data_IF_065211056872
#
_entry.id   IF_065211056872
#
_cell.length_a   1.000
_cell.length_b   1.000
_cell.length_c   1.000
_cell.angle_alpha   90.00
_cell.angle_beta   90.00
_cell.angle_gamma   90.00
#
_symmetry.space_group_name_H-M   'P 1'
#
loop_
_entity.id
_entity.type
_entity.pdbx_description
1 polymer ?
#
# COMPACT_ATOMS: atom_id res chain seq x y z
N UNK A 1 16.98 -3.75 23.32
CA UNK A 1 16.18 -2.25 23.41
C UNK A 1 15.02 -3.26 23.48
N UNK A 2 13.64 -2.85 24.30
CA UNK A 2 12.52 -3.45 23.98
C UNK A 2 11.99 -2.88 22.51
N UNK A 3 10.68 -2.98 22.64
CA UNK A 3 10.04 -2.71 21.31
C UNK A 3 9.59 -1.40 21.06
N UNK A 4 9.26 -0.85 22.26
CA UNK A 4 9.11 0.91 22.32
C UNK A 4 10.47 1.49 21.94
N UNK A 5 11.58 1.16 22.95
CA UNK A 5 12.50 1.83 22.91
C UNK A 5 13.15 1.31 21.33
N UNK A 6 12.69 0.34 20.55
CA UNK A 6 13.31 0.18 18.82
C UNK A 6 12.55 1.39 18.10
N UNK A 7 10.87 1.58 18.13
CA UNK A 7 10.59 2.64 17.90
C UNK A 7 10.92 4.22 18.30
N UNK A 8 11.35 4.34 19.62
CA UNK A 8 11.91 5.91 19.52
C UNK A 8 13.30 5.67 18.47
N UNK A 9 14.13 4.87 18.53
CA UNK A 9 15.24 5.30 18.06
C UNK A 9 15.58 5.06 17.10
N UNK A 10 14.09 4.44 15.62
CA UNK A 10 14.07 4.81 14.67
C UNK A 10 13.27 5.75 14.82
N UNK A 11 12.12 6.11 15.06
CA UNK A 11 11.79 8.00 14.75
C UNK A 11 12.86 8.66 15.42
N UNK A 12 13.67 8.50 16.01
CA UNK A 12 14.80 9.61 16.18
C UNK A 12 15.96 9.79 14.98
N UNK A 13 16.11 8.69 14.24
CA UNK A 13 17.04 8.30 12.95
C UNK A 13 16.30 9.65 11.70
N UNK A 14 14.96 9.47 12.21
CA UNK A 14 14.24 10.33 10.89
C UNK A 14 14.38 11.55 10.08
N UNK A 15 15.43 12.18 11.18
CA UNK A 15 15.46 13.62 10.74
C UNK A 15 17.06 13.48 10.41
N UNK A 16 17.18 12.80 9.91
CA UNK A 16 18.43 12.75 8.61
C UNK A 16 17.89 12.46 7.32
N UNK A 17 17.87 14.02 6.27
CA UNK A 17 17.25 14.42 5.46
C UNK A 17 17.63 13.22 4.36
N UNK A 18 16.53 12.83 3.70
CA UNK A 18 16.48 11.82 2.38
C UNK A 18 17.29 12.10 1.19
N UNK A 19 18.91 11.77 1.29
CA UNK A 19 19.62 12.08 0.05
C UNK A 19 19.55 10.85 -0.67
N UNK A 20 18.37 11.14 -2.18
CA UNK A 20 18.70 9.55 -3.19
C UNK A 20 19.90 8.97 -3.21
N UNK A 21 19.49 7.47 -2.89
CA UNK A 21 20.73 6.99 -3.65
C UNK A 21 20.64 5.48 -2.43
N UNK A 22 21.49 4.56 -3.11
CA UNK A 22 21.37 2.75 -2.16
C UNK A 22 22.69 2.69 -1.46
N UNK A 23 23.66 4.09 -1.25
CA UNK A 23 25.12 3.70 -1.08
C UNK A 23 24.97 3.30 0.88
N UNK A 24 23.95 4.08 1.52
CA UNK A 24 24.15 3.80 2.87
C UNK A 24 23.32 2.88 3.29
N UNK A 25 22.30 2.11 2.40
CA UNK A 25 21.79 0.77 2.97
C UNK A 25 22.55 -0.16 2.27
N UNK A 26 23.44 -0.16 1.57
CA UNK A 26 24.17 -1.06 0.85
C UNK A 26 25.28 -1.36 1.58
N UNK A 27 26.20 -0.13 2.72
CA UNK A 27 26.73 -0.33 3.56
C UNK A 27 26.41 -0.87 4.48
N UNK A 28 25.40 -0.87 5.16
CA UNK A 28 24.61 -1.19 6.54
C UNK A 28 24.37 -2.89 5.88
N UNK A 29 23.77 -3.57 4.78
CA UNK A 29 23.80 -4.71 4.74
C UNK A 29 25.18 -5.39 4.40
N UNK A 30 26.04 -4.79 3.75
CA UNK A 30 27.36 -5.84 3.71
C UNK A 30 27.97 -6.03 5.09
N UNK A 31 27.56 -5.00 6.16
CA UNK A 31 28.12 -4.94 7.85
C UNK A 31 27.16 -6.02 8.27
N UNK A 32 25.97 -6.20 7.82
CA UNK A 32 25.30 -7.06 8.28
C UNK A 32 25.41 -9.07 7.40
N UNK A 33 26.08 -8.77 6.66
CA UNK A 33 26.77 -10.11 6.04
C UNK A 33 25.86 -10.37 4.97
N UNK A 34 25.41 -9.40 4.52
CA UNK A 34 24.41 -9.44 3.25
C UNK A 34 23.16 -10.24 3.31
N UNK A 35 22.04 -9.91 3.90
CA UNK A 35 21.00 -10.83 4.31
C UNK A 35 20.00 -11.10 3.09
N UNK A 36 20.16 -10.07 2.18
CA UNK A 36 19.67 -9.90 0.82
C UNK A 36 19.86 -10.78 -0.33
N UNK A 37 21.27 -11.53 -0.06
CA UNK A 37 21.53 -12.58 -1.08
C UNK A 37 21.04 -13.78 -1.16
N UNK A 38 20.63 -14.34 -1.98
CA UNK A 38 19.83 -15.28 -2.57
C UNK A 38 18.18 -15.36 -2.35
N UNK A 39 17.96 -14.35 -1.53
CA UNK A 39 16.56 -14.26 -1.83
C UNK A 39 15.18 -13.78 -3.03
N UNK A 40 14.31 -14.58 -3.33
CA UNK A 40 13.60 -14.99 -4.27
C UNK A 40 12.78 -13.84 -4.15
N UNK A 41 13.02 -12.80 -4.89
CA UNK A 41 12.27 -11.62 -4.73
C UNK A 41 10.89 -11.60 -5.94
N UNK A 42 9.66 -10.90 -5.09
CA UNK A 42 8.70 -9.98 -6.41
C UNK A 42 8.58 -9.11 -5.65
N UNK A 43 8.83 -7.77 -6.80
CA UNK A 43 9.15 -6.49 -5.95
C UNK A 43 8.17 -5.40 -6.95
N UNK A 44 7.21 -4.93 -6.30
CA UNK A 44 5.97 -4.16 -7.00
C UNK A 44 6.17 -2.57 -6.41
N UNK A 45 6.48 -1.85 -7.59
CA UNK A 45 6.13 -0.61 -7.72
C UNK A 45 4.92 -0.14 -8.14
N UNK A 46 4.61 1.05 -7.90
CA UNK A 46 3.58 2.12 -8.50
C UNK A 46 3.60 3.45 -7.63
N UNK A 47 2.46 3.88 -8.06
CA UNK A 47 1.39 4.90 -7.24
C UNK A 47 0.40 4.40 -6.63
N UNK A 48 -0.49 3.82 -6.83
CA UNK A 48 -1.67 3.27 -6.07
C UNK A 48 -1.80 1.63 -6.01
N UNK A 49 -2.12 0.53 -5.53
CA UNK A 49 -2.59 -0.57 -5.78
C UNK A 49 -1.24 -1.57 -5.18
N UNK A 50 -0.13 -1.17 -4.96
CA UNK A 50 0.98 -1.78 -4.46
C UNK A 50 0.51 -2.61 -3.59
N UNK A 51 0.54 -2.25 -1.91
CA UNK A 51 0.40 -3.31 -0.92
C UNK A 51 -0.87 -4.00 -1.31
N UNK A 52 -1.91 -3.78 -1.92
CA UNK A 52 -2.68 -4.73 -2.21
C UNK A 52 -2.58 -6.18 -3.57
N UNK A 53 -1.92 -5.71 -4.56
CA UNK A 53 -1.43 -6.45 -5.50
C UNK A 53 0.13 -7.84 -4.54
N UNK A 54 0.57 -7.07 -3.49
CA UNK A 54 1.79 -7.55 -2.71
C UNK A 54 0.75 -8.72 -2.00
N UNK A 55 -0.66 -8.35 -1.51
CA UNK A 55 -1.57 -9.00 -0.26
C UNK A 55 -1.76 -10.61 -1.40
N UNK A 56 -1.91 -9.93 -2.61
CA UNK A 56 -3.09 -10.83 -3.68
C UNK A 56 -1.99 -12.28 -4.21
N UNK A 57 -0.51 -11.47 -4.36
CA UNK A 57 0.76 -12.10 -4.64
C UNK A 57 1.10 -13.43 -3.12
N UNK A 58 1.08 -12.25 -2.23
CA UNK A 58 1.39 -13.37 -1.23
C UNK A 58 0.48 -14.22 -0.81
N UNK A 59 -1.02 -14.03 -0.40
CA UNK A 59 -1.72 -14.77 -0.71
C UNK A 59 -1.90 -16.40 -1.12
N UNK A 60 -2.01 -15.80 -2.57
CA UNK A 60 -2.15 -17.26 -3.65
C UNK A 60 -0.33 -18.17 -3.21
N UNK A 61 0.48 -17.20 -3.34
CA UNK A 61 2.27 -18.17 -2.68
C UNK A 61 1.68 -19.12 -1.41
N UNK A 62 1.12 -18.49 -0.30
CA UNK A 62 1.15 -19.27 0.55
C UNK A 62 -0.04 -20.01 0.76
N UNK A 63 -0.98 -20.20 -0.36
CA UNK A 63 -2.03 -21.41 -0.25
C UNK A 63 -1.52 -22.31 -1.35
N UNK A 64 -0.41 -22.00 -2.11
CA UNK A 64 0.04 -22.96 -2.56
C UNK A 64 1.27 -23.73 -1.97
N UNK A 65 1.58 -23.68 -0.98
CA UNK A 65 2.47 -24.05 0.37
C UNK A 65 3.87 -23.80 0.41
N UNK A 66 4.19 -22.49 -0.08
CA UNK A 66 5.17 -21.36 -0.33
C UNK A 66 5.27 -20.66 1.57
N UNK A 67 6.37 -20.72 2.12
CA UNK A 67 6.80 -19.80 2.92
C UNK A 67 7.14 -18.92 2.71
N UNK A 68 6.03 -17.47 3.05
CA UNK A 68 6.36 -16.17 2.30
C UNK A 68 6.53 -15.11 3.14
N UNK A 69 7.51 -14.43 3.06
CA UNK A 69 7.86 -13.35 3.88
C UNK A 69 7.10 -12.04 2.42
N UNK A 70 6.79 -11.02 3.37
CA UNK A 70 5.46 -10.32 2.91
C UNK A 70 6.16 -8.39 3.70
N UNK A 71 6.89 -7.90 2.82
CA UNK A 71 7.16 -6.52 3.19
C UNK A 71 6.16 -5.12 2.46
N UNK A 72 5.66 -4.59 3.69
CA UNK A 72 4.72 -3.31 3.08
C UNK A 72 4.93 -2.33 4.29
N UNK A 73 4.40 -1.13 3.21
CA UNK A 73 4.58 0.41 3.72
C UNK A 73 3.43 1.38 3.10
N UNK A 74 2.83 2.10 4.25
CA UNK A 74 2.98 2.29 5.92
C UNK A 74 2.16 1.29 6.50
N UNK A 75 2.54 0.80 7.45
CA UNK A 75 1.73 0.26 8.68
C UNK A 75 0.19 1.11 8.76
N UNK A 76 -0.70 0.27 10.16
CA UNK A 76 -1.54 1.10 9.95
C UNK A 76 -2.09 1.15 11.61
N UNK A 77 -1.59 -0.26 12.15
CA UNK A 77 -2.29 0.29 13.47
C UNK A 77 -1.07 -0.66 14.34
N UNK A 78 -0.01 -1.21 14.14
CA UNK A 78 1.11 -1.78 14.44
C UNK A 78 2.37 -1.57 13.80
N UNK A 79 3.27 -1.29 14.17
CA UNK A 79 4.63 -1.34 13.25
C UNK A 79 4.95 -2.74 12.16
N UNK A 80 4.67 -3.54 13.28
CA UNK A 80 5.69 -5.15 12.75
C UNK A 80 4.75 -5.49 11.52
N UNK A 81 3.37 -4.92 10.91
CA UNK A 81 2.68 -5.25 10.04
C UNK A 81 3.42 -5.01 8.64
N UNK A 82 4.55 -3.93 8.92
CA UNK A 82 5.52 -4.11 7.58
C UNK A 82 5.98 -5.01 7.52
N UNK A 83 6.36 -6.28 8.11
CA UNK A 83 7.20 -7.46 7.84
C UNK A 83 5.97 -8.67 8.18
N UNK A 84 5.49 -9.62 7.46
CA UNK A 84 4.88 -10.92 7.79
C UNK A 84 5.56 -12.05 7.37
N UNK A 85 5.48 -12.71 8.11
CA UNK A 85 5.87 -14.43 7.41
C UNK A 85 4.37 -15.58 7.65
N UNK A 86 4.55 -15.70 6.28
CA UNK A 86 3.17 -16.90 6.06
C UNK A 86 2.02 -15.81 6.97
N UNK A 87 2.03 -15.00 6.18
CA UNK A 87 0.64 -13.86 6.48
C UNK A 87 0.68 -13.10 8.34
N UNK A 88 1.40 -14.34 9.16
CA UNK A 88 1.42 -13.60 10.35
C UNK A 88 2.39 -12.26 10.44
N UNK A 89 2.58 -10.90 11.04
CA UNK A 89 3.23 -10.31 11.63
C UNK A 89 4.46 -10.78 12.71
N UNK A 90 5.47 -10.50 12.11
CA UNK A 90 6.42 -10.86 13.35
C UNK A 90 5.82 -10.19 15.13
N UNK A 91 6.31 -11.02 15.83
CA UNK A 91 6.29 -10.66 17.24
C UNK A 91 6.88 -8.97 17.43
N UNK A 92 6.45 -8.66 18.35
CA UNK A 92 7.38 -7.09 18.87
C UNK A 92 8.01 -7.54 19.66
N UNK A 93 9.12 -8.30 20.14
CA UNK A 93 9.87 -9.17 21.06
C UNK A 93 11.63 -9.69 19.50
N UNK A 94 10.53 -9.84 18.62
CA UNK A 94 11.48 -10.61 17.52
C UNK A 94 11.93 -9.23 16.98
N UNK A 95 11.10 -8.37 16.40
CA UNK A 95 11.66 -7.07 15.83
C UNK A 95 12.58 -5.91 16.86
N UNK A 96 12.14 -6.26 18.27
CA UNK A 96 13.62 -5.24 19.31
C UNK A 96 14.61 -5.91 18.97
N UNK A 97 15.20 -7.56 19.41
CA UNK A 97 16.08 -8.19 19.08
C UNK A 97 17.19 -7.78 17.39
N UNK A 98 16.04 -7.69 16.64
CA UNK A 98 16.54 -7.86 15.52
C UNK A 98 17.51 -6.16 15.18
N UNK A 99 16.27 -5.40 15.80
CA UNK A 99 16.57 -3.91 16.07
C UNK A 99 17.75 -3.51 16.61
N UNK A 100 17.75 -4.40 18.09
CA UNK A 100 19.07 -4.34 18.94
C UNK A 100 20.33 -4.23 18.12
N UNK A 101 19.83 -5.86 17.16
CA UNK A 101 21.48 -6.24 16.32
C UNK A 101 21.59 -5.06 15.46
N UNK A 102 20.71 -4.24 14.30
CA UNK A 102 21.07 -3.50 13.66
C UNK A 102 21.56 -2.56 13.94
N UNK A 103 21.12 -1.80 15.36
CA UNK A 103 21.92 -0.59 15.85
C UNK A 103 23.15 -1.12 15.97
N UNK A 104 23.35 -1.90 16.83
CA UNK A 104 25.27 -1.61 17.53
C UNK A 104 25.74 -1.39 15.98
N UNK A 105 25.46 -2.63 14.68
CA UNK A 105 26.28 -2.61 13.60
C UNK A 105 26.24 -0.74 12.91
N UNK A 106 25.04 0.13 12.88
CA UNK A 106 25.11 1.02 12.84
C UNK A 106 25.71 1.89 13.58
N UNK A 107 25.99 2.01 14.99
CA UNK A 107 26.72 2.48 15.67
C UNK A 107 28.36 2.22 15.61
N UNK A 108 28.35 0.96 15.32
CA UNK A 108 30.35 0.75 14.35
C UNK A 108 30.35 1.46 13.15
N UNK A 109 29.87 0.90 12.52
CA UNK A 109 29.72 2.46 11.23
C UNK A 109 29.73 3.60 11.58
N UNK A 110 29.29 4.65 12.38
CA UNK A 110 29.56 5.81 12.69
C UNK A 110 30.71 5.92 13.18
N UNK A 111 31.00 5.06 13.99
CA UNK A 111 32.54 4.79 14.64
C UNK A 111 33.55 4.92 13.56
N UNK A 112 33.33 4.19 12.25
CA UNK A 112 34.04 4.45 11.17
C UNK A 112 34.53 5.24 10.41
N UNK A 113 33.23 6.05 10.71
CA UNK A 113 32.98 7.59 9.53
C UNK A 113 31.92 7.32 8.56
N UNK A 114 31.15 6.35 8.56
CA UNK A 114 30.17 5.63 7.31
C UNK A 114 29.04 6.55 7.97
N UNK A 115 28.77 6.80 6.61
CA UNK A 115 26.83 8.04 6.72
C UNK A 115 25.96 7.03 6.80
N UNK A 116 25.37 7.35 8.59
CA UNK A 116 24.45 6.27 9.24
C UNK A 116 22.84 6.44 8.22
N UNK A 117 22.48 5.25 8.00
CA UNK A 117 21.23 4.62 7.24
C UNK A 117 19.83 5.82 7.91
N UNK A 118 19.15 5.89 6.93
CA UNK A 118 17.96 6.91 7.21
C UNK A 118 16.97 5.61 7.52
N UNK A 119 15.69 6.07 7.97
CA UNK A 119 14.63 5.16 8.97
C UNK A 119 14.22 4.30 7.93
N UNK A 120 13.95 4.33 7.10
CA UNK A 120 13.62 3.54 5.81
C UNK A 120 14.70 2.56 5.60
N UNK A 121 15.70 2.77 5.58
CA UNK A 121 16.52 1.62 5.09
C UNK A 121 17.19 0.81 6.06
N UNK A 122 17.21 1.49 7.45
CA UNK A 122 17.28 0.13 8.47
C UNK A 122 15.59 -0.94 8.56
N UNK A 123 14.56 -0.10 8.38
CA UNK A 123 13.31 -1.38 8.81
C UNK A 123 13.53 -2.00 7.40
N UNK A 124 13.94 -1.84 5.98
CA UNK A 124 14.38 -2.79 4.60
C UNK A 124 15.55 -3.92 5.22
N UNK A 125 16.42 -3.36 5.56
CA UNK A 125 17.72 -4.13 6.22
C UNK A 125 16.94 -5.34 7.44
N UNK A 126 16.25 -4.85 8.50
CA UNK A 126 15.64 -5.61 9.28
C UNK A 126 14.66 -6.72 9.03
N UNK A 127 13.48 -5.97 7.85
CA UNK A 127 13.05 -7.02 6.96
C UNK A 127 13.98 -8.23 6.17
N UNK A 128 15.02 -7.61 5.55
CA UNK A 128 15.53 -8.95 4.61
C UNK A 128 16.36 -9.46 6.05
N UNK A 129 16.85 -9.13 6.87
CA UNK A 129 17.54 -10.05 7.98
C UNK A 129 16.56 -10.90 8.42
N UNK A 130 14.94 -10.65 8.72
CA UNK A 130 13.93 -11.18 9.13
C UNK A 130 13.77 -12.51 8.01
N UNK A 131 13.57 -11.96 6.75
CA UNK A 131 13.37 -13.25 5.58
C UNK A 131 14.37 -14.24 5.30
N UNK A 132 15.73 -13.37 5.45
CA UNK A 132 16.85 -14.64 5.86
C UNK A 132 16.57 -15.64 6.56
N UNK A 133 16.52 -14.70 8.09
CA UNK A 133 16.55 -15.87 9.53
C UNK A 133 15.52 -16.88 8.92
N UNK A 134 14.37 -16.68 8.30
CA UNK A 134 12.90 -17.48 8.26
C UNK A 134 12.60 -18.34 7.14
N UNK A 135 14.10 -18.72 6.56
CA UNK A 135 14.17 -18.88 5.34
C UNK A 135 12.95 -19.54 4.25
N UNK A 136 12.87 -18.46 4.40
CA UNK A 136 11.36 -18.10 3.09
C UNK A 136 11.67 -18.39 1.78
N UNK A 137 10.36 -19.14 1.56
CA UNK A 137 10.63 -19.49 -0.39
C UNK A 137 10.56 -18.35 -1.38
N UNK A 138 9.73 -17.09 -0.86
CA UNK A 138 9.66 -15.93 -1.45
C UNK A 138 9.71 -14.76 -0.14
N UNK A 139 9.84 -14.05 -1.31
CA UNK A 139 9.99 -12.33 -0.38
C UNK A 139 8.75 -11.75 -1.72
N UNK A 140 7.55 -11.14 -0.99
CA UNK A 140 7.15 -10.06 -1.79
C UNK A 140 7.18 -8.77 -1.26
N UNK A 141 8.04 -7.82 -1.91
CA UNK A 141 8.57 -6.31 -1.28
C UNK A 141 7.52 -5.20 -2.06
N UNK A 142 6.87 -4.26 -1.35
CA UNK A 142 6.32 -3.23 -1.74
C UNK A 142 7.60 -2.53 -1.72
N UNK A 143 7.75 -1.68 -3.12
CA UNK A 143 8.31 -0.26 -2.51
C UNK A 143 7.98 1.01 -1.62
N UNK A 144 8.34 1.53 -1.17
CA UNK A 144 8.49 2.92 -0.40
C UNK A 144 7.74 3.73 -1.35
N UNK A 145 8.70 3.97 -2.31
CA UNK A 145 8.18 5.43 -2.69
C UNK A 145 9.25 5.21 -4.27
N UNK A 146 8.63 5.84 -5.52
CA UNK A 146 9.80 5.90 -7.08
C UNK A 146 9.62 4.43 -6.84
N UNK A 147 11.17 3.61 -6.76
CA UNK A 147 11.33 2.38 -6.95
C UNK A 147 12.87 2.41 -7.14
N UNK A 148 13.70 3.60 -8.75
CA UNK A 148 14.91 3.67 -8.63
C UNK A 148 16.32 4.28 -7.62
N UNK A 149 15.57 4.44 -6.28
CA UNK A 149 16.23 4.74 -5.28
C UNK A 149 15.89 4.52 -4.12
N UNK A 150 15.11 3.66 -3.63
CA UNK A 150 13.98 3.30 -3.11
C UNK A 150 15.21 1.93 -1.94
N UNK A 151 14.95 2.21 -1.36
CA UNK A 151 15.94 1.39 -0.09
C UNK A 151 15.48 -0.30 -0.72
N UNK A 152 14.19 -0.60 -0.96
CA UNK A 152 13.96 -1.96 -1.04
C UNK A 152 14.51 -2.41 -2.62
N UNK A 153 15.18 -1.11 -3.27
CA UNK A 153 15.84 -1.60 -4.93
C UNK A 153 17.59 -2.07 -4.48
N UNK A 154 17.87 -2.22 -3.26
CA UNK A 154 19.00 -2.88 -2.67
C UNK A 154 19.55 -4.59 -3.13
N UNK A 155 18.25 -5.19 -3.28
CA UNK A 155 17.67 -6.43 -3.58
C UNK A 155 18.72 -7.47 -5.04
N UNK A 156 18.60 -8.33 -5.32
CA UNK A 156 19.16 -8.88 -6.26
C UNK A 156 18.45 -8.92 -7.53
N UNK A 157 18.40 -8.98 -8.48
CA UNK A 157 17.59 -9.33 -9.62
C UNK A 157 16.57 -9.69 -8.76
N UNK A 158 14.96 -9.59 -9.03
CA UNK A 158 14.16 -10.15 -8.37
C UNK A 158 13.32 -10.79 -9.64
N UNK A 159 12.90 -12.05 -9.16
CA UNK A 159 12.08 -12.92 -10.33
C UNK A 159 11.42 -12.05 -11.33
N UNK A 160 10.25 -11.64 -10.29
CA UNK A 160 9.09 -10.74 -11.13
C UNK A 160 9.34 -9.01 -10.61
N UNK A 161 9.52 -7.91 -11.54
CA UNK A 161 9.55 -6.93 -11.21
C UNK A 161 8.24 -6.24 -11.64
N UNK A 162 6.94 -5.91 -10.45
CA UNK A 162 5.32 -5.33 -11.15
C UNK A 162 5.59 -3.48 -11.40
N UNK A 163 5.09 -3.16 -11.71
CA UNK A 163 4.38 -1.73 -11.99
C UNK A 163 2.68 -1.64 -12.03
N UNK A 164 2.54 -1.44 -10.55
CA UNK A 164 0.89 -1.13 -11.05
C UNK A 164 0.73 0.24 -11.45
N UNK A 165 -0.92 0.88 -11.05
CA UNK A 165 -1.07 2.21 -11.46
C UNK A 165 0.05 3.82 -11.17
N UNK A 166 0.08 4.41 -12.41
CA UNK A 166 0.83 5.18 -12.14
C UNK A 166 0.33 6.45 -12.26
N UNK A 167 0.14 7.54 -11.41
CA UNK A 167 -0.81 8.50 -11.15
C UNK A 167 -0.04 9.84 -10.14
N UNK A 168 -0.07 11.05 -10.57
CA UNK A 168 0.41 11.87 -9.78
C UNK A 168 0.76 11.53 -8.21
N UNK A 169 1.57 11.64 -7.67
CA UNK A 169 1.89 11.25 -6.42
C UNK A 169 3.65 11.65 -6.10
N UNK A 170 4.00 12.27 -4.99
CA UNK A 170 5.63 12.69 -4.26
C UNK A 170 5.99 13.47 -5.80
N UNK A 171 5.05 14.27 -6.52
CA UNK A 171 5.79 14.86 -7.82
C UNK A 171 7.36 15.90 -7.31
N UNK A 172 7.20 16.44 -5.82
CA UNK A 172 8.34 17.01 -5.11
C UNK A 172 9.81 16.06 -5.54
N UNK A 173 9.96 14.30 -5.63
CA UNK A 173 10.81 13.58 -5.59
C UNK A 173 11.16 12.83 -6.88
N UNK A 174 9.28 12.82 -7.33
CA UNK A 174 9.36 11.71 -9.01
C UNK A 174 9.51 12.81 -10.20
N UNK A 175 9.12 14.00 -10.39
CA UNK A 175 9.14 14.65 -11.25
C UNK A 175 7.44 14.63 -11.08
N UNK A 176 7.22 16.22 -12.44
CA UNK A 176 6.43 16.76 -12.49
C UNK A 176 5.54 16.49 -14.11
N UNK A 177 5.30 15.26 -14.63
CA UNK A 177 5.03 14.55 -15.47
C UNK A 177 4.65 13.16 -15.28
N UNK A 178 3.58 12.35 -15.67
CA UNK A 178 3.56 11.01 -15.62
C UNK A 178 4.28 10.23 -15.89
N UNK A 179 5.03 10.25 -17.42
CA UNK A 179 6.21 9.48 -17.49
C UNK A 179 7.24 9.65 -16.65
N UNK A 180 7.61 11.04 -16.30
CA UNK A 180 9.06 10.65 -15.08
C UNK A 180 8.60 10.09 -13.83
N UNK A 181 7.50 9.77 -13.52
CA UNK A 181 6.90 9.07 -12.42
C UNK A 181 7.41 7.60 -13.09
N UNK A 182 6.82 7.44 -13.99
CA UNK A 182 7.27 6.10 -14.43
C UNK A 182 8.50 5.50 -14.39
N UNK A 183 9.38 6.64 -15.13
CA UNK A 183 10.96 6.34 -15.01
C UNK A 183 11.55 5.77 -13.58
N UNK A 184 10.96 6.73 -12.81
CA UNK A 184 11.38 6.08 -11.77
C UNK A 184 11.37 5.14 -10.87
N UNK A 185 9.51 4.56 -11.20
CA UNK A 185 9.37 3.11 -10.68
C UNK A 185 9.71 2.08 -11.50
N UNK A 186 10.33 2.15 -12.82
CA UNK A 186 10.37 1.21 -13.74
C UNK A 186 12.39 1.04 -13.44
N UNK A 187 12.63 2.26 -12.77
CA UNK A 187 14.17 1.66 -11.50
C UNK A 187 14.17 0.29 -11.31
N UNK A 188 12.83 -0.44 -10.73
CA UNK A 188 12.99 -1.73 -10.24
C UNK A 188 13.57 -2.74 -11.17
N UNK A 189 13.45 -2.63 -12.39
CA UNK A 189 13.72 -3.26 -13.85
C UNK A 189 14.83 -3.37 -13.34
N UNK A 190 15.44 -4.91 -13.41
CA UNK A 190 17.22 -5.53 -13.33
C UNK A 190 17.31 -6.29 -14.50
N UNK A 191 18.59 -6.99 -15.40
CA UNK A 191 18.55 -7.55 -16.06
C UNK A 191 18.58 -8.91 -15.31
N UNK A 192 17.88 -9.84 -15.96
CA UNK A 192 17.75 -11.28 -15.64
C UNK A 192 16.25 -11.57 -14.73
N UNK A 193 15.16 -10.26 -14.40
CA UNK A 193 13.99 -10.07 -14.02
C UNK A 193 13.36 -10.48 -15.11
N UNK A 194 12.09 -10.40 -14.90
CA UNK A 194 10.73 -10.40 -15.77
C UNK A 194 9.64 -9.01 -15.28
N UNK A 195 9.39 -8.43 -16.37
CA UNK A 195 8.77 -7.42 -15.87
C UNK A 195 7.45 -7.78 -16.25
N UNK A 196 6.19 -6.85 -15.00
CA UNK A 196 4.55 -6.87 -15.15
C UNK A 196 4.25 -5.50 -15.04
N UNK A 197 3.46 -5.06 -15.77
CA UNK A 197 2.86 -3.74 -15.58
C UNK A 197 1.66 -3.63 -16.33
N UNK A 198 0.79 -3.12 -15.14
CA UNK A 198 -0.42 -2.37 -15.60
C UNK A 198 -0.74 -2.22 -16.66
N UNK A 199 -1.49 -2.16 -17.66
CA UNK A 199 -2.10 -1.89 -19.10
C UNK A 199 -3.08 -0.49 -18.94
N UNK A 200 -3.60 -0.30 -20.37
CA UNK A 200 -4.34 0.69 -20.31
C UNK A 200 -4.30 2.11 -19.74
N UNK A 201 -2.69 2.64 -19.75
CA UNK A 201 -2.77 3.68 -18.62
C UNK A 201 -1.95 4.61 -20.27
N UNK A 202 -1.92 5.81 -20.02
CA UNK A 202 -1.72 7.05 -21.00
C UNK A 202 -0.18 6.22 -21.73
N UNK A 203 -0.25 6.54 -22.96
CA UNK A 203 0.71 6.09 -24.01
C UNK A 203 2.04 6.75 -23.66
N UNK A 204 2.36 7.31 -23.00
CA UNK A 204 3.61 8.21 -22.20
C UNK A 204 4.21 7.66 -21.34
N UNK A 205 3.24 6.73 -20.22
CA UNK A 205 2.77 5.82 -19.42
C UNK A 205 4.03 4.61 -19.67
N UNK A 206 2.93 4.02 -21.22
CA UNK A 206 3.34 2.88 -21.33
C UNK A 206 4.54 2.76 -22.12
N UNK A 207 4.88 3.25 -22.94
CA UNK A 207 5.99 3.73 -23.83
C UNK A 207 7.02 3.91 -22.71
N UNK A 208 7.43 4.61 -21.72
CA UNK A 208 8.72 4.51 -20.93
C UNK A 208 8.41 3.27 -20.41
N UNK A 209 7.14 2.82 -19.55
CA UNK A 209 7.92 0.99 -19.00
C UNK A 209 8.28 0.56 -20.16
N UNK A 210 7.97 0.35 -21.40
CA UNK A 210 8.77 -0.80 -22.59
C UNK A 210 9.88 -0.17 -22.46
N UNK A 211 10.21 1.08 -22.96
CA UNK A 211 11.70 1.52 -23.15
C UNK A 211 12.54 0.92 -21.73
N UNK A 212 12.26 0.94 -20.54
CA UNK A 212 12.84 0.70 -19.49
C UNK A 212 13.20 -0.79 -19.70
N UNK A 213 11.75 -1.57 -20.18
CA UNK A 213 12.17 -2.87 -20.04
C UNK A 213 13.42 -3.54 -20.91
N UNK A 214 13.26 -2.84 -22.55
CA UNK A 214 14.16 -2.76 -23.32
C UNK A 214 15.85 -2.59 -22.92
N UNK A 215 15.95 -1.45 -22.30
CA UNK A 215 17.34 -1.01 -21.90
C UNK A 215 17.55 -1.96 -20.71
N UNK A 216 16.90 -2.89 -20.01
CA UNK A 216 17.47 -3.82 -19.19
C UNK A 216 17.35 -4.98 -19.67
N UNK A 217 16.85 -5.24 -21.43
CA UNK A 217 17.16 -6.16 -21.76
C UNK A 217 16.14 -7.42 -21.00
N UNK A 218 15.37 -7.27 -20.53
CA UNK A 218 14.15 -8.21 -19.58
C UNK A 218 12.74 -8.39 -20.83
N UNK A 219 11.97 -9.49 -20.46
CA UNK A 219 10.45 -9.79 -20.61
C UNK A 219 9.66 -8.82 -20.37
N UNK A 220 8.76 -8.18 -20.71
CA UNK A 220 7.47 -7.62 -20.03
C UNK A 220 6.14 -7.77 -20.98
N UNK A 221 5.09 -8.09 -19.54
CA UNK A 221 3.68 -8.31 -20.05
C UNK A 221 3.17 -7.32 -19.49
N UNK A 222 2.27 -6.22 -20.27
CA UNK A 222 1.86 -5.65 -19.78
C UNK A 222 0.16 -6.36 -19.49
N UNK A 223 -0.74 -5.96 -18.83
CA UNK A 223 -2.20 -6.73 -18.18
C UNK A 223 -2.98 -6.10 -19.46
N UNK A 224 -4.20 -6.81 -19.99
CA UNK A 224 -5.42 -6.43 -20.87
C UNK A 224 -6.03 -6.27 -20.03
N UNK A 225 -6.64 -5.01 -19.78
CA UNK A 225 -7.99 -4.56 -19.03
C UNK A 225 -9.05 -4.76 -19.47
N UNK A 226 -9.04 -4.68 -21.08
CA UNK A 226 -9.94 -5.29 -22.38
C UNK A 226 -10.55 -6.32 -22.06
N UNK A 227 -9.83 -7.05 -21.31
CA UNK A 227 -9.93 -8.95 -21.14
C UNK A 227 -10.57 -8.60 -19.81
N UNK A 228 -11.11 -7.80 -18.96
CA UNK A 228 -11.71 -7.88 -17.65
C UNK A 228 -12.81 -7.68 -17.61
N UNK A 229 -13.82 -8.55 -17.62
CA UNK A 229 -15.49 -9.01 -17.56
C UNK A 229 -15.61 -8.68 -15.75
N UNK A 230 -16.31 -7.49 -15.33
CA UNK A 230 -16.87 -7.70 -13.89
C UNK A 230 -18.37 -7.92 -14.57
N UNK A 231 -18.40 -9.26 -13.75
CA UNK A 231 -19.70 -10.02 -13.49
C UNK A 231 -20.74 -9.44 -12.38
N UNK A 232 -19.76 -9.58 -11.46
CA UNK A 232 -20.79 -8.91 -10.03
C UNK A 232 -19.86 -7.84 -8.94
N UNK A 233 -20.18 -6.79 -8.38
CA UNK A 233 -19.60 -6.10 -7.25
C UNK A 233 -20.54 -5.97 -6.22
N UNK A 234 -19.69 -5.75 -5.55
CA UNK A 234 -20.52 -6.06 -4.06
C UNK A 234 -19.67 -5.48 -3.15
N UNK A 235 -20.17 -4.89 -1.67
CA UNK A 235 -18.90 -4.13 -0.69
C UNK A 235 -18.03 -6.14 -0.31
N UNK A 236 -18.20 -6.82 -0.42
CA UNK A 236 -17.66 -8.24 -0.09
C UNK A 236 -16.65 -8.83 -0.50
N UNK A 237 -17.39 -8.65 -2.19
CA UNK A 237 -16.06 -9.75 -3.42
C UNK A 237 -16.52 -8.66 -4.01
N UNK A 238 -15.66 -9.19 -5.70
CA UNK A 238 -16.03 -9.05 -7.28
C UNK A 238 -15.70 -9.96 -7.96
N UNK A 239 -16.90 -10.70 -8.57
CA UNK A 239 -16.58 -11.73 -9.14
C UNK A 239 -16.10 -11.22 -10.93
N UNK A 240 -15.47 -11.45 -11.45
CA UNK A 240 -14.90 -11.06 -12.73
C UNK A 240 -14.17 -12.24 -13.75
N UNK A 241 -14.37 -11.79 -14.93
CA UNK A 241 -12.94 -12.72 -15.94
C UNK A 241 -11.87 -11.98 -16.04
N UNK A 242 -10.70 -12.84 -16.10
CA UNK A 242 -9.48 -11.88 -16.77
C UNK A 242 -9.30 -12.97 -17.76
N UNK A 243 -8.82 -12.65 -19.28
CA UNK A 243 -8.47 -13.82 -20.46
C UNK A 243 -9.54 -14.91 -20.44
N UNK A 244 -11.04 -14.47 -20.00
CA UNK A 244 -11.75 -15.64 -20.50
C UNK A 244 -11.61 -16.62 -19.02
N UNK A 245 -11.04 -16.29 -18.15
CA UNK A 245 -10.76 -17.55 -17.00
C UNK A 245 -11.64 -16.49 -15.62
N UNK A 246 -12.22 -17.30 -15.10
CA UNK A 246 -13.39 -16.67 -13.92
C UNK A 246 -12.56 -16.91 -12.23
N UNK A 247 -12.41 -15.50 -12.07
CA UNK A 247 -12.11 -15.34 -10.52
C UNK A 247 -12.55 -14.67 -9.66
N UNK A 248 -12.91 -14.73 -8.47
CA UNK A 248 -13.30 -13.90 -7.16
C UNK A 248 -12.49 -13.03 -6.16
N UNK A 249 -12.92 -11.83 -6.30
CA UNK A 249 -12.04 -11.43 -5.23
C UNK A 249 -12.40 -11.10 -3.78
N UNK A 250 -11.62 -11.03 -2.78
CA UNK A 250 -12.46 -10.63 -1.22
C UNK A 250 -11.78 -9.36 -1.32
N UNK A 251 -11.49 -8.53 -2.15
CA UNK A 251 -11.75 -7.06 -2.18
C UNK A 251 -12.34 -6.44 -2.98
N UNK A 252 -13.43 -5.18 -2.73
CA UNK A 252 -14.08 -4.35 -2.99
C UNK A 252 -13.40 -3.36 -4.10
N UNK A 253 -14.33 -3.18 -5.44
CA UNK A 253 -14.04 -1.77 -6.10
C UNK A 253 -13.27 -2.47 -7.59
N UNK A 254 -13.96 -1.73 -8.70
CA UNK A 254 -13.21 -2.12 -10.04
C UNK A 254 -11.12 -1.70 -10.27
N UNK A 255 -10.78 -1.04 -9.49
CA UNK A 255 -9.82 -0.29 -9.16
C UNK A 255 -8.76 -1.89 -8.67
N UNK A 256 -9.60 -2.44 -7.94
CA UNK A 256 -8.54 -3.81 -6.98
C UNK A 256 -9.00 -5.11 -7.85
N UNK A 257 -9.98 -4.80 -9.02
CA UNK A 257 -9.75 -6.01 -10.11
C UNK A 257 -8.94 -6.16 -11.41
N UNK A 258 -8.03 -4.47 -11.43
CA UNK A 258 -6.78 -4.34 -12.11
C UNK A 258 -5.71 -4.88 -11.31
N UNK A 259 -5.85 -4.19 -9.76
CA UNK A 259 -4.14 -4.97 -9.47
C UNK A 259 -4.27 -6.55 -9.17
N UNK A 260 -5.50 -7.14 -9.26
CA UNK A 260 -5.48 -8.57 -9.22
C UNK A 260 -4.97 -9.05 -11.02
N UNK A 261 -5.56 -8.51 -11.87
CA UNK A 261 -5.14 -8.52 -13.25
C UNK A 261 -3.31 -8.65 -13.19
N UNK A 262 -2.44 -7.54 -12.91
CA UNK A 262 -1.17 -7.19 -12.41
C UNK A 262 -1.03 -9.01 -11.51
N UNK A 263 -1.58 -8.87 -10.21
CA UNK A 263 -0.93 -10.22 -9.28
C UNK A 263 -1.15 -11.41 -10.26
N UNK A 264 -1.90 -11.93 -11.00
CA UNK A 264 -2.37 -13.07 -11.61
C UNK A 264 -0.95 -13.01 -12.96
N UNK A 265 -0.80 -12.27 -13.18
CA UNK A 265 0.32 -11.98 -14.67
C UNK A 265 1.63 -12.12 -14.10
N UNK A 266 1.46 -11.43 -12.52
CA UNK A 266 3.06 -11.78 -11.42
C UNK A 266 3.09 -13.71 -11.50
N UNK A 267 2.29 -14.13 -11.29
CA UNK A 267 2.11 -15.67 -10.75
C UNK A 267 2.36 -16.09 -12.12
N UNK A 268 1.30 -15.79 -13.37
CA UNK A 268 2.03 -16.60 -14.54
C UNK A 268 3.84 -16.10 -15.05
N UNK A 269 3.84 -14.94 -14.68
CA UNK A 269 5.18 -15.15 -15.43
C UNK A 269 6.08 -15.70 -13.97
N UNK A 270 5.64 -15.81 -13.00
CA UNK A 270 6.44 -16.95 -12.14
C UNK A 270 6.39 -18.68 -12.54
N UNK A 271 5.85 -18.67 -13.10
CA UNK A 271 5.53 -20.33 -13.62
C UNK A 271 6.36 -20.51 -14.94
N UNK A 272 7.02 -18.96 -15.23
CA UNK A 272 8.00 -19.38 -16.76
C UNK A 272 9.49 -19.25 -15.99
N UNK A 273 9.24 -19.13 -14.54
CA UNK A 273 10.20 -18.90 -13.82
C UNK A 273 10.58 -20.28 -12.95
N UNK A 274 9.76 -21.29 -13.44
CA UNK A 274 10.47 -22.88 -12.92
C UNK A 274 9.03 -22.54 -11.55
N UNK A 275 8.55 -21.84 -10.97
CA UNK A 275 7.55 -22.09 -9.84
C UNK A 275 6.51 -22.58 -10.26
N UNK A 276 6.23 -23.31 -9.13
CA UNK A 276 4.60 -24.25 -9.20
C UNK A 276 3.95 -23.13 -8.93
N UNK A 277 2.40 -22.98 -9.70
CA UNK A 277 1.36 -22.46 -9.17
C UNK A 277 0.27 -22.56 -9.50
N UNK A 278 -0.31 -23.42 -8.77
CA UNK A 278 -1.36 -24.55 -9.98
C UNK A 278 -3.20 -23.01 -10.15
N UNK A 279 -3.62 -23.33 -11.26
CA UNK A 279 -4.63 -22.48 -11.36
C UNK A 279 -5.69 -22.05 -10.31
N UNK A 280 -6.18 -23.35 -9.76
CA UNK A 280 -7.13 -23.65 -8.83
C UNK A 280 -5.96 -22.54 -7.64
N UNK A 281 -4.98 -22.38 -6.99
CA UNK A 281 -5.11 -21.92 -6.20
C UNK A 281 -4.77 -20.30 -6.51
N UNK A 282 -4.47 -19.71 -7.53
CA UNK A 282 -4.46 -18.54 -7.72
C UNK A 282 -5.78 -17.90 -7.43
N UNK A 283 -7.03 -18.88 -7.94
CA UNK A 283 -8.76 -18.73 -7.56
C UNK A 283 -8.72 -18.34 -5.82
N UNK A 284 -8.30 -19.44 -5.34
CA UNK A 284 -8.55 -19.57 -3.97
C UNK A 284 -7.85 -18.73 -3.59
N UNK A 285 -6.66 -17.94 -3.33
CA UNK A 285 -5.59 -17.10 -2.53
C UNK A 285 -6.30 -15.49 -3.05
N UNK A 286 -7.15 -15.44 -4.18
CA UNK A 286 -7.90 -14.31 -4.71
C UNK A 286 -8.88 -14.01 -3.55
N UNK A 287 -9.48 -15.36 -3.31
CA UNK A 287 -11.20 -15.06 -2.85
C UNK A 287 -10.98 -15.35 -1.18
N UNK A 288 -9.51 -15.60 -0.68
CA UNK A 288 -9.13 -15.60 1.04
C UNK A 288 -8.22 -14.07 1.25
N UNK A 289 -7.51 -13.16 0.04
CA UNK A 289 -6.95 -12.15 0.66
C UNK A 289 -7.58 -11.15 1.34
N UNK A 290 -6.98 -10.80 2.61
CA UNK A 290 -7.13 -9.77 3.72
C UNK A 290 -6.34 -8.41 3.55
N UNK A 291 -7.11 -7.42 3.29
CA UNK A 291 -6.30 -5.92 3.06
C UNK A 291 -6.59 -4.80 3.65
N UNK A 292 -6.45 -4.62 4.85
CA UNK A 292 -6.95 -3.39 5.80
C UNK A 292 -7.25 -2.13 5.15
N UNK A 293 -8.18 -1.51 5.35
CA UNK A 293 -7.97 -0.06 4.88
C UNK A 293 -8.28 0.02 3.09
N UNK A 294 -9.01 -1.00 2.28
CA UNK A 294 -9.09 -1.11 1.10
C UNK A 294 -10.93 -2.00 0.84
N UNK A 295 -11.68 -0.18 1.33
CA UNK A 295 -13.00 -0.26 1.28
C UNK A 295 -13.69 -1.03 2.70
N UNK A 296 -13.07 -1.16 3.40
CA UNK A 296 -13.29 -2.35 4.36
C UNK A 296 -14.06 -1.71 5.34
N UNK A 297 -15.42 -2.90 5.50
CA UNK A 297 -17.04 -3.09 6.10
C UNK A 297 -15.95 -3.22 7.71
N UNK A 298 -16.25 -1.89 8.62
CA UNK A 298 -15.94 -2.39 9.83
C UNK A 298 -17.32 -2.46 10.85
N UNK A 299 -18.44 -2.40 9.95
CA UNK A 299 -20.13 -2.17 10.77
C UNK A 299 -20.84 -2.43 10.00
N UNK A 300 -21.50 -3.38 9.88
CA UNK A 300 -23.11 -3.48 9.14
C UNK A 300 -24.54 -2.58 9.61
N UNK A 301 -24.48 -2.24 10.77
CA UNK A 301 -25.42 -1.21 11.44
C UNK A 301 -24.73 -0.33 12.54
N UNK A 302 -24.42 0.94 12.47
CA UNK A 302 -24.74 1.50 11.24
C UNK A 302 -23.90 0.87 10.22
N UNK A 303 -23.75 1.33 8.74
CA UNK A 303 -22.21 0.66 8.30
C UNK A 303 -21.60 1.71 7.84
N UNK A 304 -20.09 0.96 8.46
CA UNK A 304 -18.96 1.93 8.35
C UNK A 304 -18.23 0.96 7.78
N UNK A 305 -17.31 2.08 6.55
CA UNK A 305 -16.52 1.36 5.63
C UNK A 305 -15.28 2.40 5.89
N UNK A 306 -14.13 1.74 5.64
CA UNK A 306 -12.62 2.64 6.11
C UNK A 306 -12.01 2.03 4.62
N UNK A 307 -11.58 3.84 3.87
CA UNK A 307 -10.51 4.05 2.93
C UNK A 307 -9.20 4.12 3.36
N UNK A 308 -8.53 4.13 2.49
CA UNK A 308 -6.80 4.89 2.85
C UNK A 308 -6.86 6.12 1.70
N UNK A 309 -7.46 5.97 0.79
CA UNK A 309 -7.50 6.73 -0.52
C UNK A 309 -7.27 8.40 0.03
N UNK A 310 -6.08 9.11 -0.86
CA UNK A 310 -5.65 9.80 0.02
C UNK A 310 -4.84 11.05 -0.94
N UNK A 311 -5.13 10.41 -2.61
CA UNK A 311 -4.38 11.24 -3.63
C UNK A 311 -5.71 11.57 -4.50
N UNK A 312 -5.84 11.80 -5.62
CA UNK A 312 -6.61 12.21 -6.47
C UNK A 312 -7.02 10.95 -7.06
N UNK A 313 -6.48 10.20 -7.89
CA UNK A 313 -6.34 8.74 -8.29
C UNK A 313 -7.13 7.63 -7.32
N UNK A 314 -6.50 7.54 -6.18
CA UNK A 314 -7.30 6.82 -4.94
C UNK A 314 -8.96 7.59 -5.03
N UNK A 315 -8.86 8.74 -4.78
CA UNK A 315 -9.94 9.34 -4.62
C UNK A 315 -11.11 9.12 -5.61
N UNK A 316 -11.12 8.97 -6.23
CA UNK A 316 -11.73 8.83 -7.88
C UNK A 316 -12.38 7.41 -7.79
N UNK A 317 -11.16 6.33 -7.28
CA UNK A 317 -11.51 5.09 -7.49
C UNK A 317 -12.54 4.75 -6.15
N UNK A 318 -12.52 5.33 -5.13
CA UNK A 318 -13.32 5.33 -4.44
C UNK A 318 -14.79 5.63 -4.35
N UNK A 319 -15.04 7.26 -4.74
CA UNK A 319 -15.99 7.59 -5.48
C UNK A 319 -16.89 7.17 -6.38
N UNK A 320 -15.96 6.82 -6.99
CA UNK A 320 -16.86 5.49 -8.31
C UNK A 320 -17.11 3.99 -8.06
N UNK A 321 -16.61 4.11 -6.76
CA UNK A 321 -17.20 2.78 -6.06
C UNK A 321 -18.43 2.80 -5.26
N UNK A 322 -18.13 4.27 -4.41
CA UNK A 322 -19.60 4.95 -3.46
C UNK A 322 -20.74 4.80 -4.53
N UNK A 323 -20.72 5.43 -5.85
CA UNK A 323 -21.64 5.47 -6.96
C UNK A 323 -22.37 4.44 -7.27
N UNK A 324 -21.09 2.75 -7.44
CA UNK A 324 -21.71 2.13 -8.16
C UNK A 324 -22.37 1.29 -6.73
N UNK A 325 -22.01 1.01 -5.81
CA UNK A 325 -22.02 -0.52 -4.80
C UNK A 325 -22.84 0.59 -3.80
N UNK A 326 -23.15 2.08 -3.28
CA UNK A 326 -23.73 2.59 -2.45
C UNK A 326 -25.11 3.26 -2.77
N UNK A 327 -25.34 3.10 -3.83
CA UNK A 327 -26.18 4.36 -4.87
C UNK A 327 -27.88 4.62 -3.70
N UNK A 328 -27.93 5.76 -3.64
CA UNK A 328 -29.14 6.08 -2.83
C UNK A 328 -28.68 6.22 -1.03
N UNK A 329 -27.95 5.76 -0.76
CA UNK A 329 -26.88 5.92 0.88
C UNK A 329 -26.96 7.49 0.70
N UNK A 330 -27.17 7.78 2.32
CA UNK A 330 -26.82 9.40 2.65
C UNK A 330 -25.09 9.05 3.28
N UNK A 331 -24.40 10.07 2.82
CA UNK A 331 -22.90 9.90 3.52
C UNK A 331 -22.36 10.66 4.11
N UNK A 332 -21.97 9.88 5.73
CA UNK A 332 -21.39 11.02 6.29
C UNK A 332 -19.61 10.79 6.32
N UNK A 333 -19.09 11.40 5.99
CA UNK A 333 -17.60 11.40 5.40
C UNK A 333 -16.65 11.84 6.88
N UNK A 334 -15.82 10.65 7.25
CA UNK A 334 -14.84 11.17 7.99
C UNK A 334 -13.89 11.48 7.09
N UNK A 335 -13.17 12.95 7.08
CA UNK A 335 -11.75 13.07 6.41
C UNK A 335 -10.51 13.46 7.23
N UNK A 336 -9.34 12.80 7.02
CA UNK A 336 -8.27 13.75 7.27
C UNK A 336 -7.09 13.51 6.32
N UNK A 337 -6.54 14.43 5.60
CA UNK A 337 -5.40 14.97 4.78
C UNK A 337 -4.31 15.50 5.02
N UNK A 338 -3.44 15.13 4.25
CA UNK A 338 -2.36 15.58 4.21
C UNK A 338 -1.72 16.78 3.51
N UNK A 339 -0.99 17.80 3.65
CA UNK A 339 -0.45 18.43 2.89
C UNK A 339 0.20 17.87 1.32
N UNK A 340 -0.25 18.75 0.50
CA UNK A 340 0.72 17.70 -0.81
C UNK A 340 0.45 16.84 -1.20
N UNK A 341 -1.13 16.52 -1.01
CA UNK A 341 -1.67 15.45 -1.85
C UNK A 341 -2.81 15.69 -2.57
N UNK A 342 -2.89 16.98 -2.93
CA UNK A 342 -3.80 17.94 -3.86
C UNK A 342 -5.44 17.66 -3.15
N UNK A 343 -5.18 18.30 -2.04
CA UNK A 343 -6.66 17.80 -0.89
C UNK A 343 -7.48 18.76 -2.07
N UNK A 344 -7.03 19.51 -2.45
CA UNK A 344 -8.50 20.43 -3.26
C UNK A 344 -9.07 19.57 -4.19
N UNK A 345 -8.12 18.74 -4.91
CA UNK A 345 -8.75 18.06 -6.20
C UNK A 345 -9.71 16.85 -5.52
N UNK A 346 -8.88 15.94 -4.45
CA UNK A 346 -9.80 14.65 -3.54
C UNK A 346 -10.78 15.29 -3.28
N UNK A 347 -10.73 16.68 -1.93
CA UNK A 347 -12.06 17.10 -1.33
C UNK A 347 -13.26 17.49 -2.66
N UNK A 348 -12.61 17.94 -3.77
CA UNK A 348 -13.73 18.25 -4.93
C UNK A 348 -14.15 16.74 -5.35
N UNK A 349 -13.89 15.81 -5.28
CA UNK A 349 -14.10 14.67 -5.97
C UNK A 349 -15.15 14.50 -4.53
N UNK A 350 -14.95 14.02 -3.52
CA UNK A 350 -15.57 13.35 -2.86
C UNK A 350 -16.74 14.61 -2.21
N UNK A 351 -16.56 15.62 -1.56
CA UNK A 351 -17.64 16.17 -1.17
C UNK A 351 -18.96 16.58 -1.92
N UNK A 352 -19.01 16.44 -2.81
CA UNK A 352 -20.29 16.58 -3.41
C UNK A 352 -20.94 15.34 -3.37
N UNK A 353 -20.51 14.36 -2.79
CA UNK A 353 -21.12 12.70 -2.68
C UNK A 353 -21.80 12.84 -0.88
N UNK A 354 -21.44 13.98 -0.37
CA UNK A 354 -21.67 13.53 1.52
C UNK A 354 -22.49 14.51 1.77
N UNK A 355 -24.08 13.65 2.48
CA UNK A 355 -24.59 14.62 2.93
C UNK A 355 -23.87 15.36 4.27
N UNK A 356 -22.88 15.15 4.95
CA UNK A 356 -22.33 15.41 5.74
C UNK A 356 -20.59 15.18 5.94
N UNK A 357 -19.67 16.36 5.94
CA UNK A 357 -18.71 16.48 5.98
C UNK A 357 -17.40 17.01 7.43
N UNK A 358 -17.15 15.68 7.70
CA UNK A 358 -16.66 16.01 9.07
C UNK A 358 -15.03 15.96 9.09
N UNK A 359 -14.21 17.26 8.88
CA UNK A 359 -13.08 17.53 8.74
C UNK A 359 -12.34 17.30 9.61
N UNK A 360 -11.15 16.96 9.76
CA UNK A 360 -10.80 16.20 11.34
C UNK A 360 -9.36 16.27 10.78
N UNK A 361 -8.10 16.08 11.75
CA UNK A 361 -6.42 16.27 11.92
C UNK A 361 -6.13 15.33 12.48
N UNK A 362 -5.68 14.03 11.74
CA UNK A 362 -4.76 12.93 12.32
C UNK A 362 -3.20 13.26 13.02
N UNK A 363 -3.03 12.72 14.15
CA UNK A 363 -1.71 13.09 14.61
C UNK A 363 -0.65 12.56 13.66
N UNK A 364 -0.50 13.46 12.76
CA UNK A 364 0.97 13.07 11.98
C UNK A 364 1.42 14.05 11.52
N UNK A 365 2.86 14.06 10.69
CA UNK A 365 3.43 14.73 10.12
C UNK A 365 2.82 15.41 9.00
N UNK A 366 2.75 16.65 8.80
CA UNK A 366 2.29 17.48 7.48
C UNK A 366 0.60 17.43 6.99
N UNK A 367 0.07 17.06 8.75
CA UNK A 367 -1.44 17.06 8.17
C UNK A 367 -2.03 18.76 8.16
N UNK A 368 -3.03 18.45 7.25
CA UNK A 368 -3.86 19.72 6.89
C UNK A 368 -4.70 20.25 8.13
N UNK A 369 -4.95 21.09 8.69
CA UNK A 369 -5.83 21.46 9.85
C UNK A 369 -6.99 21.33 9.31
N UNK A 370 -7.92 20.60 10.61
CA UNK A 370 -9.19 20.30 10.30
C UNK A 370 -9.56 21.84 9.41
N UNK A 371 -9.99 23.08 9.69
CA UNK A 371 -10.00 24.24 9.15
C UNK A 371 -9.77 24.37 8.14
N UNK A 372 -8.63 24.45 7.53
CA UNK A 372 -8.66 24.10 6.42
C UNK A 372 -9.21 23.44 5.43
N UNK A 373 -9.20 22.15 5.92
CA UNK A 373 -9.82 21.16 5.16
C UNK A 373 -11.21 21.41 5.23
N UNK A 374 -12.14 21.55 6.37
CA UNK A 374 -13.53 22.58 6.42
C UNK A 374 -13.55 23.27 4.95
N UNK A 375 -12.59 24.37 4.41
CA UNK A 375 -12.95 25.39 4.23
C UNK A 375 -13.06 25.02 2.70
N UNK A 376 -12.23 23.81 2.48
CA UNK A 376 -11.92 23.41 1.06
C UNK A 376 -13.57 22.61 0.58
N UNK A 377 -14.16 21.81 1.51
CA UNK A 377 -15.14 21.04 1.62
C UNK A 377 -16.57 21.97 1.38
N UNK A 378 -16.43 23.43 2.30
CA UNK A 378 -17.68 24.44 2.30
C UNK A 378 -17.88 24.85 0.81
N UNK A 379 -17.25 24.73 -0.01
CA UNK A 379 -17.40 24.70 -1.64
C UNK A 379 -18.54 23.38 -2.17
N UNK A 380 -18.06 22.76 -1.75
CA UNK A 380 -18.83 21.25 -2.67
C UNK A 380 -19.93 20.53 -1.26
N UNK A 381 -19.74 21.03 -0.36
CA UNK A 381 -21.33 20.19 0.62
C UNK A 381 -21.58 20.84 1.47
N UNK A 382 -22.92 20.96 1.82
CA UNK A 382 -23.63 22.11 2.46
C UNK A 382 -23.74 21.96 4.13
N UNK A 383 -22.96 20.87 4.63
CA UNK A 383 -23.03 20.32 5.79
C UNK A 383 -21.46 19.91 6.57
N UNK A 384 -20.40 21.16 6.62
CA UNK A 384 -19.14 20.46 7.36
C UNK A 384 -19.47 21.11 8.57
N UNK A 385 -18.61 19.89 9.23
CA UNK A 385 -18.04 19.94 10.58
C UNK A 385 -16.56 20.10 10.71
N UNK A 386 -16.02 21.02 11.73
CA UNK A 386 -14.66 20.81 11.88
C UNK A 386 -14.43 19.80 13.21
N UNK A 387 -13.96 18.99 13.56
CA UNK A 387 -13.50 18.12 14.32
C UNK A 387 -12.25 18.32 14.75
N UNK A 388 -12.07 18.63 16.08
CA UNK A 388 -10.48 18.33 16.96
C UNK A 388 -9.48 17.32 16.98
N UNK A 389 -10.86 16.27 16.97
CA UNK A 389 -9.47 14.63 17.00
C UNK A 389 -10.51 13.69 15.85
N UNK A 390 -9.96 12.91 14.89
CA UNK A 390 -10.65 11.69 14.65
C UNK A 390 -11.34 11.17 15.25
N UNK A 391 -11.60 10.71 16.47
CA UNK A 391 -12.16 10.35 17.52
C UNK A 391 -13.65 10.66 17.71
N UNK A 392 -13.95 12.36 17.93
CA UNK A 392 -14.61 13.55 17.60
C UNK A 392 -15.59 13.08 16.62
N UNK A 393 -14.75 13.17 15.34
CA UNK A 393 -15.47 12.99 14.39
C UNK A 393 -16.27 11.77 13.72
N UNK A 394 -15.86 10.57 14.32
CA UNK A 394 -16.17 9.07 14.10
C UNK A 394 -18.09 9.11 15.39
N UNK A 395 -17.51 9.39 16.61
CA UNK A 395 -18.49 9.36 17.09
C UNK A 395 -19.45 10.75 16.94
N UNK A 396 -19.26 11.64 16.04
CA UNK A 396 -20.67 12.69 15.64
C UNK A 396 -21.18 12.31 14.29
N UNK A 397 -20.08 11.15 13.14
CA UNK A 397 -20.96 10.54 12.21
C UNK A 397 -21.52 9.57 12.43
N UNK A 398 -21.14 8.42 13.89
CA UNK A 398 -21.96 7.80 14.06
C UNK A 398 -23.35 7.83 14.45
N UNK A 399 -23.45 8.71 15.29
CA UNK A 399 -24.62 9.61 15.68
C UNK A 399 -25.41 10.12 15.22
N UNK A 400 -24.94 10.60 14.25
CA UNK A 400 -26.02 11.10 13.59
C UNK A 400 -26.56 10.31 11.68
N UNK A 401 -25.80 9.20 11.78
CA UNK A 401 -25.93 8.44 10.84
C UNK A 401 -27.51 7.73 11.02
N UNK A 402 -28.21 7.55 10.38
CA UNK A 402 -29.54 6.51 10.14
C UNK A 402 -29.29 5.58 9.78
N UNK A 403 -30.27 4.33 9.82
CA UNK A 403 -30.73 3.28 8.98
C UNK A 403 -30.58 3.59 7.64
N UNK A 404 -29.49 2.98 6.65
CA UNK A 404 -29.28 3.06 5.66
C UNK A 404 -28.41 4.05 5.22
N UNK A 405 -27.58 4.79 6.00
CA UNK A 405 -26.71 5.81 5.69
C UNK A 405 -25.41 5.12 6.09
N UNK A 406 -24.08 5.96 5.24
CA UNK A 406 -22.92 4.92 5.32
C UNK A 406 -21.90 5.99 5.90
N UNK A 407 -21.30 6.03 7.29
CA UNK A 407 -20.00 6.29 7.15
C UNK A 407 -18.67 6.10 6.68
N UNK A 408 -18.37 6.70 6.29
CA UNK A 408 -17.24 6.64 5.18
C UNK A 408 -15.64 7.13 5.84
N UNK A 409 -15.02 6.45 6.34
CA UNK A 409 -13.88 7.17 7.35
C UNK A 409 -12.30 7.05 5.91
N UNK A 410 -11.97 8.32 5.35
CA UNK A 410 -11.02 8.18 4.58
C UNK A 410 -10.01 9.07 4.48
N UNK A 411 -8.84 9.09 3.98
CA UNK A 411 -8.20 10.37 3.00
C UNK A 411 -6.61 10.38 3.91
N UNK A 412 -6.11 9.31 4.68
CA UNK A 412 -5.23 8.68 5.51
C UNK A 412 -5.11 7.50 6.46
N UNK A 413 -4.01 6.88 5.94
CA UNK A 413 -3.34 6.07 7.26
C UNK A 413 -3.77 6.32 8.17
N UNK A 414 -3.04 7.40 8.31
CA UNK A 414 -2.89 8.12 9.94
C UNK A 414 -3.96 8.09 10.92
N UNK A 415 -4.93 8.23 10.05
CA UNK A 415 -5.96 8.20 10.94
C UNK A 415 -6.76 6.80 11.43
N UNK A 416 -6.24 5.92 10.67
CA UNK A 416 -7.03 4.74 10.80
C UNK A 416 -7.02 3.69 12.58
N UNK A 417 -6.16 3.89 13.05
CA UNK A 417 -5.79 3.36 14.12
C UNK A 417 -6.94 4.22 15.15
N UNK A 418 -6.35 5.27 15.30
CA UNK A 418 -8.03 6.18 15.85
C UNK A 418 -9.10 5.78 15.53
N UNK A 419 -9.53 5.95 14.87
CA UNK A 419 -11.12 5.52 13.91
C UNK A 419 -11.64 4.35 14.18
N UNK A 420 -10.51 3.25 13.79
CA UNK A 420 -10.98 1.68 14.44
C UNK A 420 -11.63 1.53 16.00
N UNK A 421 -10.35 2.27 16.37
CA UNK A 421 -10.49 2.42 17.98
C UNK A 421 -11.66 2.98 18.76
N UNK A 422 -12.18 3.73 17.89
CA UNK A 422 -13.42 4.89 18.15
C UNK A 422 -14.96 3.56 17.61
N UNK A 423 -14.97 3.33 16.23
CA UNK A 423 -15.83 1.96 16.06
C UNK A 423 -15.77 1.33 17.03
N UNK A 424 -15.20 0.80 17.75
CA UNK A 424 -14.98 -0.82 18.49
C UNK A 424 -15.58 -0.16 19.96
N UNK A 425 -15.10 0.84 20.37
CA UNK A 425 -15.24 1.57 21.80
C UNK A 425 -17.10 2.11 21.61
N UNK A 426 -17.69 2.40 20.60
CA UNK A 426 -18.84 2.46 20.51
C UNK A 426 -19.87 1.18 20.30
N UNK A 427 -19.32 0.39 20.17
CA UNK A 427 -20.13 -0.57 20.90
C UNK A 427 -20.29 -1.89 19.52
N UNK A 428 -19.37 -1.25 18.25
CA UNK A 428 -19.47 -2.06 16.85
C UNK A 428 -18.32 -3.02 16.87
N UNK A 429 -18.88 -4.48 16.53
CA UNK A 429 -17.84 -5.36 16.74
C UNK A 429 -16.90 -5.07 15.08
N UNK A 430 -15.79 -5.26 15.31
CA UNK A 430 -14.92 -4.47 13.56
C UNK A 430 -15.02 -6.00 13.54
N UNK A 431 -15.32 -6.65 12.02
CA UNK A 431 -15.23 -7.71 11.27
C UNK A 431 -13.66 -7.44 10.51
N UNK A 432 -12.88 -8.51 11.70
CA UNK A 432 -11.51 -8.25 11.01
C UNK A 432 -11.17 -8.68 9.66
#
# INVERSE_FOLDING_TARGET
MNYQESLNYLHGVAKFGTKPGLTRIQALLNAMGNPEKGLRCIHVAGTNGKGSTCAMIDAVLRKQGYRVGLCTSPYMFDFCERIRINGEMISQDELAERMTAVKAVIEQMERDGEEPPSEFEIVVAVTLQVFSAHDVDFCVIEVGMGGRWDATNVIEPPLIAAVTAIAFDHMEYLGDTLPQIAYEKCGIFKRGSRAVAMGGQSDGVLNVILEQSLVKEIPLTFTEPESIIILEATPAQTRFTYRGKPYCLALAGEHQVKNAAVAIDCLEQLRLCGVVVDEQVIQDGLQSVEWAGRQQILSEKPLVMADVAHNPDGMYALVNSLRSMYEGREIHAVVSMRRGKQADVCVGLLAPHCKVFYATAANADRVMPAEDLAALASAHCADVKTCETVTNAVKMALKAAQDGDLVLICGSHYMMEEAYLEVQNSGFGIRG
#
